data_IF_359562771111
#
_entry.id   IF_359562771111
#
_cell.length_a   1.000
_cell.length_b   1.000
_cell.length_c   1.000
_cell.angle_alpha   90.00
_cell.angle_beta   90.00
_cell.angle_gamma   90.00
#
_symmetry.space_group_name_H-M   'P 1'
#
loop_
_entity.id
_entity.type
_entity.pdbx_description
1 polymer ?
#
# COMPACT_ATOMS: atom_id res chain seq x y z
N UNK A 1 -10.36 18.02 -14.53
CA UNK A 1 -8.94 18.22 -14.75
C UNK A 1 -8.77 17.85 -13.24
N UNK A 2 -8.07 16.68 -13.15
CA UNK A 2 -7.75 16.77 -11.40
C UNK A 2 -6.12 17.10 -12.14
N UNK A 3 -6.06 18.49 -11.43
CA UNK A 3 -5.16 19.35 -11.55
C UNK A 3 -3.43 18.73 -11.12
N UNK A 4 -3.49 17.92 -9.93
CA UNK A 4 -2.53 17.44 -9.41
C UNK A 4 -1.52 16.92 -10.22
N UNK A 5 -1.80 15.83 -11.56
CA UNK A 5 -1.05 15.04 -11.90
C UNK A 5 -1.21 15.69 -14.01
N UNK A 6 -1.77 16.80 -13.64
CA UNK A 6 -2.22 16.76 -15.03
C UNK A 6 -2.91 15.93 -16.20
N UNK A 7 -3.93 15.13 -15.06
CA UNK A 7 -4.60 13.77 -16.05
C UNK A 7 -5.95 14.42 -16.67
N UNK A 8 -6.04 14.29 -17.84
CA UNK A 8 -7.31 15.11 -18.28
C UNK A 8 -8.37 13.77 -18.47
N UNK A 9 -9.45 14.11 -18.30
CA UNK A 9 -10.80 12.77 -18.63
C UNK A 9 -11.18 13.53 -20.01
N UNK A 10 -10.97 11.76 -20.31
CA UNK A 10 -11.46 11.99 -21.83
C UNK A 10 -12.90 11.44 -21.89
N UNK A 11 -13.16 10.97 -20.98
CA UNK A 11 -14.84 10.48 -20.72
C UNK A 11 -15.71 10.55 -19.28
N UNK A 12 -16.71 11.22 -19.13
CA UNK A 12 -17.71 11.05 -18.35
C UNK A 12 -18.34 9.53 -17.89
N UNK A 13 -18.38 9.22 -16.57
CA UNK A 13 -17.93 8.88 -15.64
C UNK A 13 -17.37 7.30 -15.49
N UNK A 14 -16.10 6.89 -15.68
CA UNK A 14 -15.35 6.46 -14.62
C UNK A 14 -14.07 6.05 -13.91
N UNK A 15 -13.39 6.02 -15.39
CA UNK A 15 -11.72 5.55 -15.52
C UNK A 15 -11.18 6.84 -16.47
N UNK A 16 -9.81 6.60 -15.49
CA UNK A 16 -8.78 7.88 -16.09
C UNK A 16 -7.62 7.25 -17.08
N UNK A 17 -7.80 5.48 -17.03
CA UNK A 17 -6.97 4.79 -18.06
C UNK A 17 -6.80 3.51 -17.44
N UNK A 18 -5.61 2.69 -18.37
CA UNK A 18 -5.61 1.05 -17.67
C UNK A 18 -4.48 0.97 -16.54
N UNK A 19 -5.10 0.24 -16.13
CA UNK A 19 -4.07 -0.55 -14.88
C UNK A 19 -2.97 -1.54 -15.21
N UNK A 20 -2.07 -1.48 -15.61
CA UNK A 20 -1.40 -2.23 -15.93
C UNK A 20 -0.77 -3.32 -15.28
N UNK A 21 -1.16 -3.26 -14.03
CA UNK A 21 -0.94 -4.09 -12.61
C UNK A 21 -1.93 -5.14 -11.98
N UNK A 22 -3.19 -4.32 -12.42
CA UNK A 22 -4.33 -5.32 -12.47
C UNK A 22 -4.79 -5.61 -13.28
N UNK A 23 -4.35 -5.30 -14.33
CA UNK A 23 -5.22 -5.54 -15.58
C UNK A 23 -6.86 -4.83 -15.87
N UNK A 24 -6.88 -4.17 -15.35
CA UNK A 24 -8.59 -3.66 -15.70
C UNK A 24 -8.47 -1.77 -15.81
N UNK A 25 -9.72 -0.97 -15.78
CA UNK A 25 -9.80 0.39 -15.82
C UNK A 25 -9.55 0.74 -14.54
N UNK A 26 -8.05 1.90 -14.07
CA UNK A 26 -7.87 2.20 -13.17
C UNK A 26 -9.15 3.58 -13.39
N UNK A 27 -9.94 3.97 -12.33
CA UNK A 27 -10.62 4.79 -11.44
C UNK A 27 -11.07 6.12 -11.04
N UNK A 28 -11.46 6.97 -11.73
CA UNK A 28 -11.13 7.79 -11.37
C UNK A 28 -11.05 8.54 -9.52
N UNK A 29 -11.80 7.52 -8.85
CA UNK A 29 -11.70 7.18 -7.55
C UNK A 29 -10.34 7.21 -7.13
N UNK A 30 -9.74 6.40 -7.76
CA UNK A 30 -8.23 5.51 -7.25
C UNK A 30 -7.00 6.28 -8.26
N UNK A 31 -7.52 7.32 -8.68
CA UNK A 31 -6.70 8.65 -8.95
C UNK A 31 -7.04 9.83 -8.02
N UNK A 32 -8.17 10.11 -7.31
CA UNK A 32 -8.22 10.91 -6.77
C UNK A 32 -7.31 10.39 -5.24
N UNK A 33 -7.62 9.49 -4.79
CA UNK A 33 -6.86 9.00 -3.88
C UNK A 33 -5.25 9.06 -4.26
N UNK A 34 -4.85 8.39 -5.20
CA UNK A 34 -3.66 8.62 -5.63
C UNK A 34 -2.77 9.96 -5.33
N UNK A 35 -3.85 11.20 -5.81
CA UNK A 35 -3.12 12.35 -5.85
C UNK A 35 -3.58 13.25 -4.43
N UNK A 36 -3.98 12.84 -3.84
CA UNK A 36 -3.88 12.95 -2.22
C UNK A 36 -2.76 12.45 -1.31
N UNK A 37 -1.76 11.74 -1.64
CA UNK A 37 -0.49 10.97 -1.51
C UNK A 37 0.63 11.52 -2.46
N UNK A 38 0.31 11.83 -3.52
CA UNK A 38 1.02 12.88 -4.56
C UNK A 38 1.10 14.75 -3.41
N UNK A 39 -0.42 14.90 -3.34
CA UNK A 39 -0.05 16.74 -2.29
C UNK A 39 0.52 16.12 -1.18
N UNK A 40 0.62 14.93 -0.43
CA UNK A 40 1.55 14.60 1.16
C UNK A 40 2.72 14.47 1.13
N UNK A 41 3.45 13.79 -0.31
CA UNK A 41 4.93 13.87 -0.30
C UNK A 41 4.98 15.21 -0.97
N UNK A 42 4.56 16.04 -1.75
CA UNK A 42 5.34 17.65 -2.08
C UNK A 42 4.85 18.29 -0.85
N UNK A 43 3.95 18.06 -0.13
CA UNK A 43 3.98 19.13 0.97
C UNK A 43 4.98 18.57 2.20
N UNK A 44 4.93 17.27 2.60
CA UNK A 44 6.30 16.90 3.18
C UNK A 44 7.81 17.33 2.93
N UNK A 45 7.89 17.25 1.16
CA UNK A 45 9.45 17.89 0.66
C UNK A 45 9.17 19.59 0.87
N UNK A 46 8.22 20.26 0.65
CA UNK A 46 8.15 21.39 1.35
C UNK A 46 8.63 21.64 2.57
N UNK A 47 8.28 20.69 3.78
CA UNK A 47 9.01 21.07 5.06
C UNK A 47 10.24 20.54 4.96
N UNK A 48 9.99 21.31 6.41
CA UNK A 48 12.06 20.68 6.57
C UNK A 48 11.98 19.38 7.86
N UNK A 49 10.82 18.61 7.59
CA UNK A 49 11.14 17.35 8.47
C UNK A 49 11.85 16.16 7.53
N UNK A 50 12.40 15.36 8.28
CA UNK A 50 13.44 14.06 8.11
C UNK A 50 12.09 12.80 7.39
N UNK A 51 11.17 12.69 7.96
CA UNK A 51 10.20 12.20 7.82
C UNK A 51 8.86 12.54 8.10
N UNK A 52 7.52 11.31 7.47
CA UNK A 52 6.89 12.45 7.45
C UNK A 52 5.89 10.81 7.46
N UNK A 53 4.59 11.02 8.17
CA UNK A 53 3.73 9.97 8.39
C UNK A 53 2.64 10.33 7.98
N UNK A 54 1.94 9.47 6.49
CA UNK A 54 0.98 10.09 5.99
C UNK A 54 -0.01 9.10 6.54
N UNK A 55 -1.61 9.19 6.83
CA UNK A 55 -2.40 8.51 7.28
C UNK A 55 -3.79 8.62 6.51
N UNK A 56 -4.71 7.91 5.93
CA UNK A 56 -5.63 8.55 5.17
C UNK A 56 -6.64 8.39 6.38
N UNK A 57 -7.65 8.86 6.29
CA UNK A 57 -8.81 9.14 6.71
C UNK A 57 -9.87 8.19 7.54
N UNK A 58 -9.58 6.79 7.27
CA UNK A 58 -10.04 5.53 8.09
C UNK A 58 -9.03 5.10 8.68
N UNK A 59 -7.79 5.47 8.61
CA UNK A 59 -6.61 5.12 9.70
C UNK A 59 -6.93 5.28 11.35
N UNK A 60 -7.25 4.14 11.93
CA UNK A 60 -7.19 3.73 13.20
C UNK A 60 -5.99 3.33 13.90
N UNK A 61 -5.26 4.53 14.72
CA UNK A 61 -3.85 3.40 15.55
C UNK A 61 -4.50 2.60 16.56
N UNK A 62 -3.99 1.74 17.07
CA UNK A 62 -3.80 0.82 17.60
C UNK A 62 -2.93 1.18 19.39
N UNK A 63 -3.25 0.26 20.31
CA UNK A 63 -2.90 0.86 21.87
C UNK A 63 -1.17 0.61 21.15
N UNK A 64 -0.49 1.32 21.86
CA UNK A 64 1.36 1.32 21.90
C UNK A 64 1.95 1.77 20.28
N UNK A 65 0.71 2.54 19.40
CA UNK A 65 0.98 2.50 18.38
C UNK A 65 2.33 4.10 18.19
N UNK A 66 2.16 4.96 19.26
CA UNK A 66 3.05 6.31 19.65
C UNK A 66 4.49 5.74 20.01
N UNK A 67 4.91 4.65 20.67
CA UNK A 67 6.04 3.87 21.38
C UNK A 67 6.56 2.98 20.07
N UNK A 68 5.83 2.53 18.79
CA UNK A 68 6.13 1.60 17.78
C UNK A 68 6.95 2.68 17.03
N UNK A 69 6.71 4.09 16.52
CA UNK A 69 6.83 4.87 16.22
C UNK A 69 8.35 6.02 16.54
N UNK A 70 7.96 6.02 17.71
CA UNK A 70 9.35 6.69 18.55
C UNK A 70 10.64 5.66 18.78
N UNK A 71 10.45 4.15 18.69
CA UNK A 71 11.20 3.18 18.56
C UNK A 71 11.57 3.28 17.35
N UNK A 72 10.72 3.28 16.43
CA UNK A 72 11.04 3.12 14.87
C UNK A 72 12.11 4.39 14.44
N UNK A 73 11.70 5.52 14.75
CA UNK A 73 12.29 6.99 14.82
C UNK A 73 13.68 6.88 15.17
N UNK A 74 13.87 6.43 16.44
CA UNK A 74 14.71 6.30 17.50
C UNK A 74 15.85 5.51 17.00
N UNK A 75 15.73 4.24 16.82
CA UNK A 75 16.62 3.15 16.86
C UNK A 75 17.31 3.49 14.68
N UNK A 76 16.43 4.39 13.87
CA UNK A 76 16.91 4.38 12.94
C UNK A 76 16.50 3.16 11.80
N UNK A 77 16.33 3.26 10.55
CA UNK A 77 15.80 2.09 10.06
C UNK A 77 16.17 2.49 8.39
N UNK A 78 16.44 1.07 7.68
CA UNK A 78 17.60 0.82 6.60
C UNK A 78 16.04 0.88 5.29
N UNK A 79 15.00 1.27 5.40
CA UNK A 79 13.51 1.69 4.57
C UNK A 79 13.64 3.19 4.19
N UNK A 80 13.29 2.81 2.85
CA UNK A 80 12.17 4.53 2.56
C UNK A 80 11.37 5.14 2.56
N UNK A 81 10.63 3.46 2.83
CA UNK A 81 8.94 3.55 3.06
C UNK A 81 8.91 2.47 4.48
N UNK A 82 7.99 2.76 5.41
CA UNK A 82 7.65 2.31 6.55
C UNK A 82 6.36 1.48 6.40
N UNK A 83 5.56 0.60 5.94
CA UNK A 83 4.12 0.33 5.97
C UNK A 83 3.70 0.17 7.55
N UNK A 84 2.57 0.91 8.03
CA UNK A 84 2.24 0.55 9.24
C UNK A 84 0.70 0.07 9.42
N UNK A 85 0.13 -0.48 8.51
CA UNK A 85 -1.44 -0.62 8.04
C UNK A 85 -0.87 -1.78 6.77
N UNK A 86 -2.45 -2.15 6.61
CA UNK A 86 -2.93 -3.21 5.45
C UNK A 86 -4.38 -3.71 5.64
N UNK A 87 -4.33 -4.49 4.60
CA UNK A 87 -5.76 -5.39 4.09
C UNK A 87 -5.36 -7.26 5.36
N UNK A 88 -5.33 -7.38 6.24
CA UNK A 88 -4.85 -8.57 6.66
C UNK A 88 -5.60 -9.66 6.07
N UNK A 89 -4.96 -10.56 6.66
CA UNK A 89 -5.36 -12.54 5.63
C UNK A 89 -4.87 -13.14 6.88
N UNK A 90 -6.21 -14.18 7.23
CA UNK A 90 -6.19 -15.20 7.75
C UNK A 90 -4.25 -15.84 7.71
N UNK A 91 -3.88 -16.05 9.19
CA UNK A 91 -2.57 -16.58 9.42
C UNK A 91 -1.67 -15.36 9.49
N UNK A 92 -0.72 -15.47 9.05
CA UNK A 92 0.50 -14.55 8.89
C UNK A 92 1.24 -14.28 7.80
N UNK A 93 2.20 -13.36 7.19
CA UNK A 93 2.67 -13.62 5.62
C UNK A 93 4.36 -14.68 6.19
N UNK A 94 5.31 -14.46 5.88
CA UNK A 94 6.52 -15.05 4.78
C UNK A 94 7.40 -13.54 5.09
N UNK A 95 8.24 -13.37 5.79
CA UNK A 95 8.87 -12.23 5.77
C UNK A 95 10.40 -11.97 6.39
N UNK A 96 11.18 -11.57 5.87
CA UNK A 96 12.53 -11.36 6.53
C UNK A 96 12.72 -10.42 7.84
N UNK A 97 12.97 -10.94 8.83
CA UNK A 97 13.45 -9.63 10.08
C UNK A 97 14.48 -8.81 9.87
N UNK A 98 13.98 -7.64 10.12
CA UNK A 98 15.30 -6.44 9.98
C UNK A 98 15.67 -6.08 11.49
N UNK A 99 14.52 -5.56 12.17
CA UNK A 99 15.01 -5.07 13.65
C UNK A 99 13.83 -5.61 14.43
N UNK A 100 14.35 -5.61 15.83
CA UNK A 100 12.88 -6.27 16.74
C UNK A 100 12.58 -4.14 17.48
N UNK A 101 11.63 -4.15 17.38
CA UNK A 101 10.75 -2.70 18.04
C UNK A 101 9.79 -3.04 18.77
N UNK A 102 10.47 -3.49 20.37
CA UNK A 102 9.61 -4.03 21.56
C UNK A 102 8.85 -5.49 20.88
N UNK A 103 7.73 -5.30 21.22
CA UNK A 103 6.65 -6.20 20.91
C UNK A 103 6.14 -6.72 19.09
N UNK A 104 6.76 -5.69 18.11
CA UNK A 104 6.51 -5.24 16.91
C UNK A 104 7.84 -5.50 16.65
N UNK A 105 8.10 -5.94 15.00
CA UNK A 105 9.32 -6.19 14.60
C UNK A 105 8.93 -5.28 13.34
N UNK A 106 10.19 -4.83 12.31
CA UNK A 106 10.52 -4.20 11.13
C UNK A 106 10.87 -5.32 10.64
N UNK A 107 10.01 -5.73 9.41
CA UNK A 107 10.05 -6.54 8.67
C UNK A 107 10.17 -6.22 7.36
N UNK A 108 10.83 -7.25 6.14
CA UNK A 108 10.40 -6.82 4.68
C UNK A 108 9.96 -8.29 4.29
N UNK A 109 8.27 -8.12 3.91
CA UNK A 109 7.81 -8.70 3.52
C UNK A 109 7.91 -9.87 1.96
N UNK A 110 7.94 -10.77 2.29
CA UNK A 110 7.96 -11.47 0.64
C UNK A 110 6.37 -11.57 0.55
N UNK A 111 5.23 -10.83 0.81
CA UNK A 111 4.12 -10.75 0.11
C UNK A 111 3.59 -9.73 0.51
N UNK A 112 3.84 -8.17 -0.03
CA UNK A 112 2.84 -7.08 0.70
C UNK A 112 1.76 -7.36 0.43
N UNK A 113 0.82 -6.82 0.97
CA UNK A 113 -0.59 -6.31 1.05
C UNK A 113 -1.01 -5.01 0.47
N UNK A 114 -2.67 -5.25 0.38
CA UNK A 114 -2.80 -3.71 0.10
C UNK A 114 -3.26 -3.50 1.08
N UNK A 115 -3.81 -1.80 0.76
CA UNK A 115 -3.70 -0.97 1.93
C UNK A 115 -2.62 0.04 1.97
N UNK A 116 -2.90 1.50 2.11
CA UNK A 116 -2.22 3.07 1.96
C UNK A 116 -2.62 3.65 2.81
N UNK A 117 -3.84 3.01 3.98
CA UNK A 117 -4.02 4.51 4.76
C UNK A 117 -3.07 4.75 5.95
N UNK A 118 -1.72 3.82 6.15
CA UNK A 118 -0.44 4.62 7.07
C UNK A 118 0.56 4.24 6.71
N UNK A 119 1.46 4.99 6.66
CA UNK A 119 2.76 4.57 6.02
C UNK A 119 4.04 5.87 6.70
N UNK A 120 5.19 5.33 6.96
CA UNK A 120 5.82 6.10 7.08
C UNK A 120 7.05 6.50 5.75
N UNK A 121 7.18 7.78 5.54
CA UNK A 121 8.16 7.85 4.67
C UNK A 121 9.81 8.71 4.49
N UNK A 122 10.51 8.68 4.21
CA UNK A 122 11.65 9.49 4.04
C UNK A 122 11.44 10.57 2.88
N UNK A 123 12.50 11.90 3.02
CA UNK A 123 12.92 12.65 2.35
C UNK A 123 13.37 11.90 0.74
N UNK A 124 13.91 11.07 0.80
CA UNK A 124 14.52 9.99 -0.08
C UNK A 124 13.04 9.71 -0.80
N UNK A 125 12.62 8.87 0.09
CA UNK A 125 11.71 7.92 -0.98
C UNK A 125 10.25 8.94 -1.16
N UNK A 126 9.96 10.17 -0.96
CA UNK A 126 9.03 10.42 -1.35
C UNK A 126 9.55 11.50 -2.68
N UNK A 127 10.99 12.22 -2.83
CA UNK A 127 11.42 12.31 -3.86
C UNK A 127 11.18 11.39 -4.92
N UNK A 128 11.89 9.84 -4.79
CA UNK A 128 11.31 8.80 -5.61
C UNK A 128 10.08 8.40 -6.15
N UNK A 129 9.60 8.61 -5.17
CA UNK A 129 7.89 8.65 -5.63
C UNK A 129 7.37 9.61 -6.09
N UNK A 130 7.52 10.89 -5.70
CA UNK A 130 7.37 12.04 -7.07
C UNK A 130 7.91 12.14 -8.51
N UNK A 131 9.00 11.76 -8.65
CA UNK A 131 9.57 11.50 -9.75
C UNK A 131 9.41 9.89 -10.87
N UNK A 132 8.81 9.32 -9.94
CA UNK A 132 8.29 7.93 -11.08
C UNK A 132 7.28 7.66 -11.25
N UNK A 133 5.73 8.47 -9.92
CA UNK A 133 4.50 8.14 -9.98
C UNK A 133 4.24 8.89 -11.52
N UNK A 134 4.73 10.38 -12.14
CA UNK A 134 4.43 10.56 -13.23
C UNK A 134 2.56 10.28 -13.78
N UNK A 135 2.29 10.26 -15.18
CA UNK A 135 0.91 9.23 -15.11
C UNK A 135 0.35 8.09 -15.15
N UNK A 136 1.29 7.45 -14.54
CA UNK A 136 0.94 5.80 -14.37
C UNK A 136 -0.86 5.64 -13.34
N UNK A 137 -1.28 4.87 -14.14
CA UNK A 137 -2.55 4.69 -13.70
C UNK A 137 -2.89 3.93 -12.76
N UNK A 138 -2.04 3.83 -11.60
CA UNK A 138 -1.97 2.59 -10.43
C UNK A 138 -2.58 3.12 -9.00
N UNK A 139 -3.12 2.32 -8.59
CA UNK A 139 -3.76 2.27 -7.36
C UNK A 139 -2.85 2.69 -6.05
N UNK A 140 -2.56 3.78 -5.01
CA UNK A 140 -1.72 3.94 -4.04
C UNK A 140 -0.60 3.30 -3.88
N UNK A 141 -1.44 2.06 -3.03
CA UNK A 141 -0.98 0.62 -2.88
C UNK A 141 -0.79 -0.11 -3.83
N UNK A 142 -1.06 -0.66 -5.61
CA UNK A 142 -0.24 -1.47 -5.89
C UNK A 142 1.37 -0.43 -6.02
N UNK A 143 1.12 1.22 -6.72
CA UNK A 143 2.19 1.62 -6.54
C UNK A 143 3.44 1.32 -5.36
N UNK A 144 3.28 2.08 -4.75
CA UNK A 144 3.59 2.08 -3.40
C UNK A 144 4.59 0.60 -2.67
N UNK A 145 4.35 -0.62 -2.90
CA UNK A 145 4.27 -1.74 -1.92
C UNK A 145 5.01 -2.33 -3.32
N UNK A 146 5.56 -2.14 -4.73
CA UNK A 146 5.73 -2.77 -5.94
C UNK A 146 6.95 -1.80 -6.46
N UNK A 147 8.05 -2.49 -5.40
CA UNK A 147 9.41 -1.79 -5.69
C UNK A 147 10.13 -1.61 -7.16
N UNK A 148 9.79 -2.22 -7.55
CA UNK A 148 10.07 -2.16 -9.46
C UNK A 148 9.42 -0.62 -10.12
N UNK A 149 8.52 -0.17 -9.73
CA UNK A 149 8.06 1.34 -9.78
C UNK A 149 8.80 1.84 -9.99
N UNK A 150 9.91 1.79 -8.40
CA UNK A 150 10.32 3.57 -7.80
C UNK A 150 11.46 3.03 -7.76
N UNK A 151 12.14 1.68 -7.12
CA UNK A 151 13.72 1.26 -6.84
C UNK A 151 13.69 1.70 -5.40
N UNK A 152 12.53 2.07 -4.77
CA UNK A 152 12.99 1.86 -2.91
C UNK A 152 12.95 0.59 -2.07
N UNK A 153 13.33 0.62 -0.98
CA UNK A 153 13.59 -0.28 -0.11
C UNK A 153 12.39 -0.09 1.26
N UNK A 154 11.15 -1.39 0.97
CA UNK A 154 10.14 -1.23 1.54
C UNK A 154 10.25 -2.03 2.42
N UNK A 155 10.08 -1.48 3.94
CA UNK A 155 10.15 -2.46 4.90
C UNK A 155 8.37 -2.19 5.62
N UNK A 156 8.25 -3.37 6.96
CA UNK A 156 6.36 -3.16 6.90
C UNK A 156 6.81 -3.21 8.51
N UNK A 157 6.22 -2.78 9.37
CA UNK A 157 6.01 -3.33 10.99
C UNK A 157 4.99 -4.52 11.26
N UNK A 158 5.90 -5.43 12.03
CA UNK A 158 4.47 -6.46 12.65
C UNK A 158 4.32 -6.90 13.80
N UNK A 159 3.60 -6.99 14.38
CA UNK A 159 2.20 -6.61 13.85
C UNK A 159 1.91 -5.03 13.05
N UNK A 160 0.57 -4.74 12.42
CA UNK A 160 0.71 -3.22 11.84
C UNK A 160 0.44 -2.67 13.48
N UNK A 161 0.45 -1.55 13.72
CA UNK A 161 0.42 -0.81 14.83
C UNK A 161 -0.74 0.09 14.10
N UNK A 162 -1.01 -0.07 13.22
CA UNK A 162 -2.57 1.00 12.47
C UNK A 162 -3.54 -0.11 11.79
N UNK A 163 -4.96 0.02 11.65
CA UNK A 163 -5.53 -0.86 10.81
C UNK A 163 -7.13 0.30 10.56
N UNK A 164 -6.88 -0.36 9.62
CA UNK A 164 -8.51 0.75 8.61
C UNK A 164 -9.92 0.37 10.42
N UNK A 165 -10.50 1.25 9.73
CA UNK A 165 -11.59 1.39 11.21
C UNK A 165 -12.84 0.62 10.21
N UNK A 166 -12.88 -0.19 9.17
CA UNK A 166 -13.71 -0.91 8.39
C UNK A 166 -14.95 -0.53 7.57
N UNK A 167 -15.11 0.96 7.55
CA UNK A 167 -16.12 1.79 6.34
C UNK A 167 -16.04 0.89 5.25
N UNK A 168 -17.21 0.63 4.79
CA UNK A 168 -17.13 0.44 3.01
C UNK A 168 -16.72 1.14 2.28
N UNK A 169 -15.22 0.94 1.78
CA UNK A 169 -14.59 1.95 0.74
C UNK A 169 -15.41 2.39 -0.42
N UNK A 170 -15.38 3.78 -1.05
CA UNK A 170 -16.22 4.02 -2.07
C UNK A 170 -15.56 3.60 -3.23
N UNK A 171 -13.99 3.23 -3.22
CA UNK A 171 -12.90 2.27 -3.88
C UNK A 171 -13.59 1.05 -3.98
N UNK A 172 -14.13 0.11 -3.26
CA UNK A 172 -14.31 -1.34 -2.99
C UNK A 172 -15.72 -1.61 -3.52
N UNK A 173 -16.86 -0.33 -3.51
CA UNK A 173 -18.10 -0.62 -3.69
C UNK A 173 -17.94 -0.61 -5.44
N UNK A 174 -17.52 0.01 -5.97
CA UNK A 174 -17.13 -0.30 -7.85
C UNK A 174 -16.53 -1.52 -8.07
N UNK A 175 -15.73 -2.16 -7.60
CA UNK A 175 -15.23 -3.48 -7.71
C UNK A 175 -16.21 -4.46 -8.81
N UNK A 176 -17.62 -4.82 -8.32
CA UNK A 176 -18.11 -5.71 -9.25
C UNK A 176 -18.87 -5.09 -10.49
N UNK A 177 -18.68 -3.60 -11.18
CA UNK A 177 -19.00 -3.11 -11.83
C UNK A 177 -17.50 -2.80 -12.76
N UNK A 178 -16.49 -2.57 -12.11
CA UNK A 178 -14.86 -2.78 -12.60
C UNK A 178 -14.68 -3.96 -13.52
N UNK A 179 -15.23 -4.77 -13.19
CA UNK A 179 -15.40 -6.52 -13.84
C UNK A 179 -15.90 -6.80 -14.75
N UNK A 180 -17.43 -6.15 -14.42
CA UNK A 180 -18.37 -6.42 -15.83
C UNK A 180 -18.09 -5.36 -17.14
N UNK A 181 -16.87 -4.53 -17.04
CA UNK A 181 -17.44 -3.49 -18.44
C UNK A 181 -16.38 -4.24 -19.55
N UNK A 182 -15.16 -5.02 -19.39
CA UNK A 182 -14.29 -4.93 -20.16
C UNK A 182 -13.37 -6.31 -20.64
N UNK A 183 -13.31 -6.66 -21.51
CA UNK A 183 -12.41 -7.59 -22.14
C UNK A 183 -11.04 -6.83 -22.12
N UNK A 184 -10.10 -7.99 -21.74
CA UNK A 184 -8.36 -6.99 -22.08
C UNK A 184 -8.02 -7.01 -23.31
N UNK A 185 -7.32 -6.51 -24.36
CA UNK A 185 -6.61 -5.85 -25.30
C UNK A 185 -6.13 -7.38 -25.95
N UNK A 186 -5.88 -7.43 -26.66
CA UNK A 186 -6.14 -8.87 -27.50
C UNK A 186 -4.08 -9.16 -26.83
N UNK A 187 -3.10 -9.93 -26.45
CA UNK A 187 -1.90 -10.30 -25.82
C UNK A 187 -1.46 -9.23 -24.42
N UNK A 188 -2.57 -8.91 -24.14
CA UNK A 188 -2.17 -8.43 -22.38
C UNK A 188 -2.14 -8.91 -21.70
N UNK A 189 -2.59 -10.46 -21.96
CA UNK A 189 -3.05 -11.18 -20.65
C UNK A 189 -1.51 -12.42 -20.50
N UNK A 190 -0.73 -12.46 -21.51
CA UNK A 190 -0.06 -12.55 -21.58
C UNK A 190 1.48 -11.23 -20.66
N UNK A 191 1.51 -10.53 -21.56
CA UNK A 191 2.10 -9.61 -20.85
C UNK A 191 2.36 -8.61 -19.92
N UNK A 192 0.92 -9.01 -18.88
CA UNK A 192 0.69 -8.89 -17.75
C UNK A 192 1.59 -9.76 -16.52
N UNK A 193 1.09 -11.50 -17.45
CA UNK A 193 1.32 -12.46 -16.58
C UNK A 193 3.20 -12.00 -16.28
N UNK A 194 3.47 -11.70 -17.50
CA UNK A 194 4.98 -11.63 -17.37
C UNK A 194 5.60 -10.86 -16.66
N UNK A 195 4.83 -9.24 -16.28
CA UNK A 195 5.30 -8.15 -16.17
C UNK A 195 5.03 -8.64 -14.03
N UNK A 196 4.05 -9.28 -13.68
CA UNK A 196 3.86 -9.38 -12.53
C UNK A 196 4.92 -10.61 -12.31
N UNK A 197 5.27 -11.35 -13.27
CA UNK A 197 6.58 -12.52 -12.52
C UNK A 197 7.92 -11.41 -12.39
N UNK A 198 8.18 -10.85 -13.07
CA UNK A 198 9.23 -10.13 -12.96
C UNK A 198 9.07 -8.77 -11.99
N UNK A 199 8.06 -8.50 -11.77
CA UNK A 199 7.48 -7.84 -10.39
C UNK A 199 7.74 -8.65 -9.08
N UNK A 200 7.26 -9.63 -9.19
CA UNK A 200 7.81 -10.42 -7.85
C UNK A 200 9.44 -11.04 -8.09
N UNK A 201 9.67 -11.45 -8.69
CA UNK A 201 11.29 -11.30 -8.91
C UNK A 201 11.91 -9.97 -8.27
N UNK A 202 11.65 -9.16 -8.68
CA UNK A 202 11.89 -7.97 -8.02
C UNK A 202 12.08 -7.76 -6.93
N UNK A 203 10.85 -7.83 -6.35
CA UNK A 203 10.01 -7.74 -4.85
C UNK A 203 11.17 -8.73 -4.26
N UNK A 204 11.44 -9.91 -4.43
CA UNK A 204 12.06 -10.68 -3.74
C UNK A 204 13.52 -10.66 -3.92
N UNK A 205 13.85 -10.12 -4.83
CA UNK A 205 15.64 -9.45 -4.75
C UNK A 205 15.79 -8.45 -3.74
N UNK A 206 14.77 -7.60 -3.86
CA UNK A 206 14.71 -6.16 -3.19
C UNK A 206 14.43 -6.40 -1.78
N UNK A 207 13.46 -7.27 -1.44
CA UNK A 207 13.44 -7.81 0.05
C UNK A 207 14.53 -8.50 0.89
N UNK A 208 15.56 -9.57 0.32
CA UNK A 208 16.92 -9.89 0.47
C UNK A 208 18.18 -8.73 0.09
N UNK A 209 17.92 -7.65 0.04
CA UNK A 209 19.03 -7.08 -0.43
C UNK A 209 20.48 -7.26 -1.25
N UNK A 210 19.56 -7.82 -2.48
CA UNK A 210 20.38 -9.05 -3.56
C UNK A 210 21.56 -10.11 -2.61
N UNK A 211 21.08 -10.52 -1.46
CA UNK A 211 21.65 -11.72 -0.63
C UNK A 211 20.55 -12.94 -0.80
N UNK A 212 20.65 -13.75 -1.81
CA UNK A 212 19.72 -14.64 -2.13
C UNK A 212 19.71 -15.70 -0.97
N UNK A 213 20.83 -16.18 -0.22
CA UNK A 213 20.76 -16.89 1.17
C UNK A 213 20.05 -16.16 2.37
N UNK A 214 19.47 -15.03 2.45
CA UNK A 214 18.48 -14.61 3.18
C UNK A 214 17.03 -15.08 3.32
N UNK A 215 16.59 -16.24 2.12
CA UNK A 215 16.02 -16.19 2.34
C UNK A 215 15.52 -17.74 3.22
N UNK A 216 16.22 -18.26 3.56
CA UNK A 216 16.47 -19.09 4.70
C UNK A 216 16.11 -18.72 5.83
N UNK A 217 16.89 -17.49 6.38
CA UNK A 217 15.98 -16.84 7.31
C UNK A 217 14.63 -16.42 7.96
N UNK A 218 13.72 -16.51 6.47
CA UNK A 218 12.48 -15.99 6.35
C UNK A 218 11.47 -16.82 7.53
N UNK A 219 10.65 -15.82 7.93
CA UNK A 219 9.69 -16.88 9.54
C UNK A 219 8.03 -15.99 8.99
N UNK A 220 7.35 -16.44 9.84
CA UNK A 220 6.25 -15.76 9.80
C UNK A 220 6.28 -14.83 10.66
N UNK A 221 5.52 -13.45 9.83
CA UNK A 221 5.32 -12.44 10.74
C UNK A 221 3.69 -12.12 10.34
N UNK A 222 2.95 -11.80 12.05
CA UNK A 222 1.63 -11.25 12.05
C UNK A 222 1.31 -9.52 10.98
N UNK A 223 -0.17 -10.26 11.02
CA UNK A 223 -0.51 -9.13 9.67
C UNK A 223 -0.89 -8.05 10.67
N UNK A 224 -1.88 -8.31 11.89
CA UNK A 224 -2.56 -6.95 13.21
C UNK A 224 -2.69 -7.89 14.45
N UNK A 225 -2.45 -7.25 15.20
CA UNK A 225 -2.44 -7.31 16.83
C UNK A 225 -3.55 -8.79 16.96
N UNK A 226 -3.33 -9.58 17.77
CA UNK A 226 -3.96 -9.76 18.33
C UNK A 226 -5.54 -10.03 18.87
N UNK A 227 -5.60 -8.94 19.74
CA UNK A 227 -6.78 -8.04 19.72
C UNK A 227 -7.77 -7.50 18.75
N UNK A 228 -6.78 -7.94 17.09
CA UNK A 228 -7.82 -7.13 15.83
C UNK A 228 -8.36 -8.14 15.61
N UNK A 229 -10.38 -8.81 16.17
CA UNK A 229 -10.96 -9.35 15.76
C UNK A 229 -11.23 -9.36 13.98
N UNK A 230 -10.49 -10.53 12.73
CA UNK A 230 -10.71 -10.14 11.50
C UNK A 230 -12.29 -10.75 11.11
N UNK A 231 -12.95 -11.36 12.60
CA UNK A 231 -14.77 -11.33 12.32
C UNK A 231 -15.57 -10.41 12.64
N UNK A 232 -14.95 -9.70 13.06
CA UNK A 232 -15.75 -8.15 13.15
C UNK A 232 -16.07 -7.30 12.54
N UNK A 233 -14.97 -7.02 11.53
CA UNK A 233 -14.67 -6.77 10.27
C UNK A 233 -15.49 -6.96 9.15
N UNK A 234 -15.70 -8.37 8.95
CA UNK A 234 -17.13 -8.35 8.28
C UNK A 234 -18.12 -8.65 8.71
N UNK A 235 -18.41 -8.37 10.02
CA UNK A 235 -19.78 -7.76 10.61
C UNK A 235 -20.17 -6.30 10.23
N UNK A 236 -19.45 -5.71 10.91
CA UNK A 236 -19.39 -4.19 10.46
C UNK A 236 -19.66 -3.72 8.80
N UNK A 237 -18.83 -4.05 7.92
CA UNK A 237 -19.16 -4.15 6.93
C UNK A 237 -20.29 -4.29 6.39
N UNK A 238 -20.75 -5.74 7.16
CA UNK A 238 -22.27 -5.67 6.68
C UNK A 238 -23.36 -5.25 7.39
N UNK A 239 -23.23 -4.74 8.45
CA UNK A 239 -23.81 -3.57 9.23
C UNK A 239 -24.31 -2.10 8.51
N UNK A 240 -23.63 -1.35 8.23
CA UNK A 240 -23.25 -0.48 7.68
C UNK A 240 -24.04 -0.54 6.26
N UNK A 241 -23.94 -1.87 5.41
CA UNK A 241 -24.88 -1.75 3.95
C UNK A 241 -26.28 -1.91 5.10
N UNK A 242 -26.43 -2.14 5.71
CA UNK A 242 -27.84 -2.00 6.25
C UNK A 242 -28.43 -0.98 6.07
N UNK A 243 -27.94 -0.20 6.72
CA UNK A 243 -28.13 1.55 7.23
C UNK A 243 -27.75 2.34 6.08
N UNK A 244 -27.08 1.98 4.97
CA UNK A 244 -27.58 2.63 3.90
C UNK A 244 -28.37 2.58 3.08
N UNK A 245 -29.33 1.32 2.63
CA UNK A 245 -30.26 1.00 1.97
C UNK A 245 -31.71 1.16 2.80
N UNK A 246 -31.44 2.34 3.86
CA UNK A 246 -32.71 2.69 4.60
C UNK A 246 -33.16 4.06 4.44
#
# INVERSE_FOLDING_TARGET
MLAVRGSELKFPPDAVGWNAHRNRLFMLVEEACLSGHVLAWRQFLASGLDHALVLEDDAVPQPGFETVIRDLLAEGFEADIVKLEGIPRPGGRKALCVAKLGSHRLVRSLRPCSGSAAYLVTRHGARELLARVGTLCLPADDFLWTPSWHGLKIADVAPWPIMQSGADSVIATGRSAKKLRQRPPFGRAAAVFMRRAAERISLLWAAVDGRPHAFLTATMAQWAPDVYNLGNRTAAAAEDRRSSNG
#
